data_IF_630929869658
#
_entry.id   IF_630929869658
#
_cell.length_a   1.000
_cell.length_b   1.000
_cell.length_c   1.000
_cell.angle_alpha   90.00
_cell.angle_beta   90.00
_cell.angle_gamma   90.00
#
_symmetry.space_group_name_H-M   'P 1'
#
loop_
_entity.id
_entity.type
_entity.pdbx_description
1 polymer ?
#
# COMPACT_ATOMS: atom_id res chain seq x y z
N UNK A 1 23.89 -21.30 -39.94
CA UNK A 1 23.97 -21.49 -38.25
C UNK A 1 24.31 -20.36 -37.93
N UNK A 2 23.95 -19.14 -37.64
CA UNK A 2 23.48 -18.28 -36.72
C UNK A 2 22.73 -17.46 -35.69
N UNK A 3 22.03 -18.02 -35.08
CA UNK A 3 20.81 -17.31 -34.23
C UNK A 3 20.51 -17.82 -32.49
N UNK A 4 21.75 -18.31 -32.32
CA UNK A 4 22.09 -19.18 -31.35
C UNK A 4 22.34 -17.60 -29.70
N UNK A 5 23.60 -16.82 -30.50
CA UNK A 5 24.39 -15.78 -29.68
C UNK A 5 22.96 -14.29 -29.18
N UNK A 6 22.12 -14.20 -29.94
CA UNK A 6 21.39 -13.36 -29.34
C UNK A 6 20.26 -13.78 -28.09
N UNK A 7 19.62 -14.27 -27.82
CA UNK A 7 19.06 -15.19 -26.57
C UNK A 7 20.20 -15.18 -25.62
N UNK A 8 21.09 -15.37 -25.16
CA UNK A 8 21.78 -15.55 -24.21
C UNK A 8 22.56 -14.16 -23.89
N UNK A 9 22.81 -13.61 -24.59
CA UNK A 9 22.81 -11.82 -24.20
C UNK A 9 22.03 -11.05 -23.56
N UNK A 10 20.38 -11.38 -23.94
CA UNK A 10 19.57 -11.00 -23.01
C UNK A 10 18.99 -11.70 -21.84
N UNK A 11 19.27 -12.60 -21.24
CA UNK A 11 19.57 -13.65 -20.28
C UNK A 11 20.41 -13.01 -19.01
N UNK A 12 21.65 -12.94 -19.72
CA UNK A 12 22.54 -12.54 -18.65
C UNK A 12 22.42 -10.97 -18.80
N UNK A 13 21.62 -9.98 -19.29
CA UNK A 13 21.25 -8.40 -18.44
C UNK A 13 20.45 -8.35 -17.60
N UNK A 14 19.33 -9.14 -17.69
CA UNK A 14 18.02 -9.68 -17.14
C UNK A 14 18.99 -10.46 -15.32
N UNK A 15 19.84 -11.12 -15.72
CA UNK A 15 20.45 -11.80 -14.80
C UNK A 15 21.30 -10.47 -13.35
N UNK A 16 21.82 -9.47 -14.32
CA UNK A 16 22.71 -8.81 -13.86
C UNK A 16 22.14 -7.61 -12.99
N UNK A 17 20.72 -7.44 -13.32
CA UNK A 17 20.01 -6.16 -12.49
C UNK A 17 19.10 -6.76 -11.57
N UNK A 18 18.74 -8.00 -11.36
CA UNK A 18 18.40 -8.89 -10.12
C UNK A 18 19.32 -8.67 -8.68
N UNK A 19 20.38 -9.05 -9.37
CA UNK A 19 21.60 -9.06 -8.53
C UNK A 19 22.23 -8.40 -7.84
N UNK A 20 21.65 -6.29 -8.33
CA UNK A 20 22.10 -5.51 -7.62
C UNK A 20 21.28 -5.06 -6.82
N UNK A 21 19.99 -5.62 -6.34
CA UNK A 21 18.88 -5.30 -5.55
C UNK A 21 19.16 -6.60 -4.35
N UNK A 22 19.69 -7.35 -4.40
CA UNK A 22 19.91 -8.43 -3.16
C UNK A 22 21.44 -7.87 -1.74
N UNK A 23 22.22 -7.26 -2.66
CA UNK A 23 22.94 -6.93 -1.60
C UNK A 23 22.87 -5.38 -0.92
N UNK A 24 22.22 -4.53 -0.45
CA UNK A 24 21.59 -3.55 0.02
C UNK A 24 21.68 -3.79 1.53
N UNK A 25 22.41 -3.82 2.43
CA UNK A 25 22.52 -3.58 3.70
C UNK A 25 21.88 -2.26 4.28
N UNK A 26 20.68 -2.28 4.36
CA UNK A 26 19.84 -1.29 4.22
C UNK A 26 20.14 -1.01 6.28
N UNK A 27 21.49 0.32 5.91
CA UNK A 27 21.23 0.79 7.55
C UNK A 27 20.04 1.88 7.59
N UNK A 28 19.22 1.20 9.01
CA UNK A 28 18.16 1.70 9.72
C UNK A 28 18.20 2.92 10.44
N UNK A 29 19.49 4.01 10.01
CA UNK A 29 19.33 5.42 10.49
C UNK A 29 18.34 6.81 10.00
N UNK A 30 17.23 5.84 8.69
CA UNK A 30 16.50 6.88 8.12
C UNK A 30 15.29 7.12 9.14
N UNK A 31 15.84 9.13 9.49
CA UNK A 31 14.88 9.22 10.14
C UNK A 31 13.59 9.46 9.30
N UNK A 32 12.63 9.65 10.01
CA UNK A 32 10.69 9.60 9.51
C UNK A 32 11.27 11.05 8.59
N UNK A 33 10.98 10.74 7.19
CA UNK A 33 10.80 11.89 6.67
C UNK A 33 8.86 12.56 6.66
N UNK A 34 9.22 13.16 7.67
CA UNK A 34 7.46 14.78 7.63
C UNK A 34 7.70 15.11 6.22
N UNK A 35 6.44 14.82 5.85
CA UNK A 35 6.16 16.30 4.67
C UNK A 35 6.77 17.68 4.86
N UNK A 36 7.08 18.40 3.80
CA UNK A 36 7.08 19.88 4.43
C UNK A 36 6.11 20.72 2.78
N UNK A 37 5.98 21.79 3.15
CA UNK A 37 5.77 22.58 1.68
C UNK A 37 6.73 22.10 0.46
N UNK A 38 7.52 22.12 0.42
CA UNK A 38 8.98 22.20 -0.44
C UNK A 38 9.11 20.60 -1.11
N UNK A 39 8.60 19.39 -0.40
CA UNK A 39 8.63 18.69 -0.16
C UNK A 39 8.19 17.87 -1.90
N UNK A 40 7.35 18.33 -2.46
CA UNK A 40 6.07 18.36 -3.37
C UNK A 40 6.98 18.95 -4.79
N UNK A 41 7.26 18.32 -5.99
CA UNK A 41 8.02 18.64 -7.00
C UNK A 41 7.07 18.60 -8.08
N UNK A 42 5.60 18.53 -7.70
CA UNK A 42 4.90 17.88 -9.27
C UNK A 42 5.23 16.22 -9.77
N UNK A 43 6.08 15.30 -9.28
CA UNK A 43 6.28 14.06 -9.29
C UNK A 43 6.06 13.09 -8.40
N UNK A 44 5.60 11.98 -8.36
CA UNK A 44 5.00 10.79 -7.61
C UNK A 44 5.43 10.86 -6.64
N UNK A 45 5.52 10.90 -5.35
CA UNK A 45 5.61 10.46 -3.85
C UNK A 45 5.26 9.91 -2.87
N UNK A 46 5.42 8.86 -2.42
CA UNK A 46 4.57 8.31 -1.36
C UNK A 46 4.52 8.62 -0.79
N UNK A 47 3.15 8.87 0.04
CA UNK A 47 2.42 9.57 1.19
C UNK A 47 1.90 8.47 2.20
N UNK A 48 2.69 8.26 3.36
CA UNK A 48 2.25 7.93 4.57
C UNK A 48 1.33 8.26 5.47
N UNK A 49 0.11 7.81 5.42
CA UNK A 49 -0.81 8.49 6.47
C UNK A 49 -0.38 8.58 8.05
N UNK A 50 0.05 9.53 8.62
CA UNK A 50 0.26 9.15 10.44
C UNK A 50 -1.21 9.85 10.68
N UNK A 51 -0.91 8.35 11.74
CA UNK A 51 -2.60 8.92 12.80
C UNK A 51 -2.00 8.30 13.86
N UNK A 52 -3.32 8.42 15.12
CA UNK A 52 -3.27 8.56 16.26
C UNK A 52 -3.14 6.83 16.76
N UNK A 53 -2.16 6.75 17.73
CA UNK A 53 -2.59 5.14 18.13
C UNK A 53 -3.57 4.96 19.31
N UNK A 54 -4.29 4.30 19.62
CA UNK A 54 -5.08 3.88 20.79
C UNK A 54 -3.81 2.98 21.57
N UNK A 55 -3.92 3.31 23.40
CA UNK A 55 -3.10 2.32 23.85
C UNK A 55 -3.56 0.69 23.82
N UNK A 56 -4.58 0.19 23.53
CA UNK A 56 -5.18 -0.63 23.41
C UNK A 56 -5.70 -1.31 21.96
N UNK A 57 -5.31 -2.31 20.83
CA UNK A 57 -5.85 -2.54 20.01
C UNK A 57 -5.19 -3.60 19.35
N UNK A 58 -5.50 -3.96 18.18
CA UNK A 58 -4.71 -5.12 17.34
C UNK A 58 -3.45 -4.35 16.43
N UNK A 59 -2.51 -4.60 16.30
CA UNK A 59 -1.68 -4.29 15.43
C UNK A 59 -0.09 -3.16 15.71
N UNK A 60 0.25 -3.16 14.88
CA UNK A 60 1.52 -2.57 14.90
C UNK A 60 1.11 -0.67 15.08
N UNK A 61 1.99 0.14 14.13
CA UNK A 61 1.94 1.50 13.79
C UNK A 61 1.98 1.86 12.48
N UNK A 62 1.51 2.67 11.95
CA UNK A 62 1.74 3.50 10.83
C UNK A 62 3.00 3.29 10.26
N UNK A 63 4.00 3.30 10.78
CA UNK A 63 5.63 3.06 11.01
C UNK A 63 5.95 1.34 10.49
N UNK A 64 4.81 0.74 10.43
CA UNK A 64 4.74 -0.80 10.12
C UNK A 64 5.45 -0.63 8.53
N UNK A 65 6.77 -1.50 8.01
CA UNK A 65 7.00 -1.45 6.75
C UNK A 65 7.69 -0.43 6.05
N UNK A 66 7.84 0.39 7.00
CA UNK A 66 8.73 2.42 6.92
C UNK A 66 9.89 1.78 7.13
N UNK A 67 10.87 2.25 6.10
CA UNK A 67 10.66 2.70 5.05
C UNK A 67 10.67 1.90 3.64
N UNK A 68 11.02 0.83 3.65
CA UNK A 68 11.15 -0.30 2.54
C UNK A 68 10.26 -0.44 1.87
N UNK A 69 8.68 -0.56 2.24
CA UNK A 69 7.36 -0.60 1.43
C UNK A 69 7.20 0.46 0.35
N UNK A 70 7.51 1.83 0.97
CA UNK A 70 7.67 2.96 0.32
C UNK A 70 8.60 3.38 -0.69
N UNK A 71 9.42 3.14 -0.64
CA UNK A 71 10.65 2.99 -1.38
C UNK A 71 11.03 1.63 -2.59
N UNK A 72 10.18 0.24 -2.36
CA UNK A 72 10.16 -0.20 -3.25
C UNK A 72 9.19 -0.09 -4.14
N UNK A 73 7.85 0.06 -3.60
CA UNK A 73 6.82 0.41 -4.63
C UNK A 73 7.23 1.67 -5.31
N UNK A 74 7.75 2.91 -4.73
CA UNK A 74 8.49 3.82 -5.75
C UNK A 74 9.06 3.51 -6.65
N UNK A 75 10.50 2.97 -6.46
CA UNK A 75 10.89 1.91 -7.71
C UNK A 75 10.25 1.40 -8.27
N UNK A 76 9.30 0.31 -7.94
CA UNK A 76 9.00 -0.44 -9.11
C UNK A 76 7.85 0.53 -9.77
N UNK A 77 6.68 1.28 -9.31
CA UNK A 77 6.23 2.33 -9.96
C UNK A 77 6.95 2.84 -11.01
N UNK A 78 7.96 3.48 -10.83
CA UNK A 78 9.19 4.04 -11.82
C UNK A 78 9.62 3.19 -13.25
N UNK A 79 9.58 2.03 -12.72
CA UNK A 79 10.26 0.62 -13.81
C UNK A 79 8.74 0.18 -14.51
N UNK A 80 8.16 0.38 -14.08
CA UNK A 80 6.57 -0.52 -14.84
C UNK A 80 5.91 0.57 -15.41
N UNK A 81 5.96 1.86 -14.95
CA UNK A 81 5.33 3.13 -15.73
C UNK A 81 5.56 4.20 -16.21
N UNK A 82 5.11 4.86 -16.55
CA UNK A 82 5.77 6.01 -17.28
C UNK A 82 6.10 7.13 -16.10
N UNK A 83 5.49 6.97 -15.25
CA UNK A 83 5.17 7.97 -13.75
C UNK A 83 6.63 8.73 -13.25
N UNK A 84 6.69 9.59 -13.51
CA UNK A 84 7.70 10.42 -13.07
C UNK A 84 7.83 10.47 -11.22
N UNK A 85 8.53 9.43 -10.74
CA UNK A 85 8.91 9.22 -9.28
C UNK A 85 10.39 10.53 -8.91
N UNK A 86 9.60 11.08 -7.50
CA UNK A 86 10.72 11.76 -6.83
C UNK A 86 11.98 11.65 -6.30
N UNK A 87 13.35 11.69 -6.94
CA UNK A 87 14.22 11.15 -5.93
C UNK A 87 15.21 12.17 -5.46
N UNK A 88 15.82 12.36 -4.24
CA UNK A 88 17.05 12.60 -3.69
C UNK A 88 18.27 12.64 -4.36
N UNK A 89 18.11 11.21 -4.35
CA UNK A 89 19.51 10.46 -4.50
C UNK A 89 19.16 9.48 -5.48
N UNK A 90 20.32 9.02 -6.46
CA UNK A 90 19.86 7.91 -7.59
C UNK A 90 19.94 6.72 -6.79
N UNK A 91 18.61 6.13 -7.15
CA UNK A 91 17.94 5.07 -6.50
C UNK A 91 17.44 4.78 -4.90
N UNK A 92 17.34 6.57 -4.67
CA UNK A 92 16.14 6.81 -3.43
C UNK A 92 15.42 7.62 -3.43
N UNK A 93 14.11 6.70 -3.78
CA UNK A 93 12.68 7.85 -3.98
C UNK A 93 12.46 8.28 -2.60
N UNK A 94 12.13 9.75 -2.62
CA UNK A 94 11.46 10.62 -1.76
C UNK A 94 9.98 9.62 -1.30
N UNK A 95 9.73 9.36 -0.22
CA UNK A 95 8.41 9.50 0.05
C UNK A 95 8.03 10.32 1.83
N UNK A 96 7.18 10.75 1.91
CA UNK A 96 6.93 11.25 2.82
C UNK A 96 5.61 10.77 3.76
N UNK A 97 5.44 11.46 5.19
CA UNK A 97 5.20 11.13 6.31
C UNK A 97 4.13 12.09 6.41
N UNK A 98 2.87 11.84 6.43
CA UNK A 98 1.61 13.03 6.45
C UNK A 98 1.14 12.96 7.27
N UNK A 99 1.06 14.20 8.20
CA UNK A 99 -0.17 14.13 9.40
C UNK A 99 -1.48 14.05 8.66
N UNK A 100 -2.81 13.80 9.50
CA UNK A 100 -4.01 14.37 8.78
C UNK A 100 -4.16 15.40 9.00
N UNK A 101 -3.57 16.25 9.71
CA UNK A 101 -3.95 17.41 10.28
C UNK A 101 -3.26 18.63 9.32
N UNK A 102 -1.93 17.82 8.21
CA UNK A 102 -0.79 18.76 7.93
C UNK A 102 -1.64 19.42 6.33
N UNK A 103 -1.24 20.59 5.78
CA UNK A 103 -1.66 21.07 4.66
C UNK A 103 -0.97 20.70 3.66
N UNK A 104 -0.12 19.54 3.77
CA UNK A 104 0.68 18.71 2.98
C UNK A 104 -0.27 17.62 2.05
N UNK A 105 -1.41 17.02 3.50
CA UNK A 105 -2.18 16.11 2.94
C UNK A 105 -2.98 16.47 1.70
N UNK A 106 -2.92 17.54 1.30
CA UNK A 106 -3.88 17.79 -0.26
C UNK A 106 -2.57 17.83 -0.81
N UNK A 107 -1.63 17.97 -1.16
CA UNK A 107 -0.59 17.75 -2.14
C UNK A 107 -0.48 16.04 -2.59
N UNK A 108 -1.12 15.45 -1.45
CA UNK A 108 -1.00 13.56 -1.73
C UNK A 108 -2.41 13.25 -3.15
N UNK A 109 -1.91 12.75 -3.74
CA UNK A 109 -3.32 12.05 -4.91
C UNK A 109 -3.74 10.43 -3.95
N UNK A 110 -2.81 10.28 -3.18
CA UNK A 110 -3.16 8.94 -2.29
C UNK A 110 -2.18 8.74 -0.87
N UNK A 111 -3.15 8.11 -0.10
CA UNK A 111 -2.39 8.24 1.34
C UNK A 111 -2.95 6.75 1.90
N UNK A 112 -1.61 6.32 2.09
CA UNK A 112 -1.73 4.24 2.61
C UNK A 112 -1.85 4.33 4.05
N UNK A 113 -2.32 3.97 4.90
CA UNK A 113 -2.36 4.01 6.04
C UNK A 113 -2.10 2.22 6.47
N UNK A 114 -1.49 1.75 7.25
CA UNK A 114 -1.30 0.13 7.58
C UNK A 114 -1.72 0.01 9.41
N UNK A 115 -1.90 -0.96 9.43
CA UNK A 115 -2.55 -1.62 10.91
C UNK A 115 -3.38 -0.54 11.73
N UNK A 116 -4.15 -0.36 11.12
CA UNK A 116 -5.40 0.44 11.20
C UNK A 116 -6.14 0.41 12.83
N UNK A 117 -6.25 -1.51 13.49
CA UNK A 117 -6.82 -1.97 14.64
C UNK A 117 -6.40 -1.33 15.39
N UNK A 118 -5.51 -0.29 15.76
CA UNK A 118 -5.11 0.46 16.65
C UNK A 118 -5.35 2.16 17.05
N UNK A 119 -5.49 2.45 15.29
CA UNK A 119 -5.85 3.70 15.19
C UNK A 119 -7.54 4.54 15.37
N UNK A 120 -6.68 6.06 15.80
CA UNK A 120 -7.55 6.91 16.76
C UNK A 120 -7.38 8.05 15.73
N UNK A 121 -9.30 8.31 15.19
CA UNK A 121 -9.10 10.15 15.15
C UNK A 121 -9.56 10.98 16.09
N UNK A 122 -8.81 11.66 15.93
CA UNK A 122 -9.89 13.18 16.92
C UNK A 122 -10.49 13.80 15.76
N UNK A 123 -11.80 14.81 16.30
CA UNK A 123 -12.36 15.70 15.27
C UNK A 123 -11.69 16.43 14.07
N UNK A 124 -10.50 17.08 14.84
CA UNK A 124 -10.12 17.72 13.75
C UNK A 124 -8.88 16.31 12.11
N UNK A 125 -8.69 15.34 12.82
CA UNK A 125 -8.29 14.22 12.03
C UNK A 125 -9.85 14.02 11.38
N UNK A 126 -10.74 13.58 11.94
CA UNK A 126 -11.90 13.42 10.71
C UNK A 126 -12.52 14.57 10.26
N UNK A 127 -12.24 16.02 10.52
CA UNK A 127 -13.00 16.68 9.49
C UNK A 127 -11.78 16.64 8.29
N UNK A 128 -10.53 16.98 8.38
CA UNK A 128 -9.42 17.12 7.13
C UNK A 128 -9.22 15.96 6.58
N UNK A 129 -9.64 15.09 7.03
CA UNK A 129 -9.70 13.33 6.26
C UNK A 129 -10.96 13.17 5.60
N UNK A 130 -11.89 13.93 5.89
CA UNK A 130 -13.14 14.02 5.40
C UNK A 130 -12.94 14.56 3.96
N UNK A 131 -12.17 16.11 4.24
CA UNK A 131 -12.19 17.41 3.26
C UNK A 131 -11.63 16.82 2.11
N UNK A 132 -10.30 15.89 2.52
CA UNK A 132 -9.38 15.43 1.34
C UNK A 132 -9.70 14.66 0.42
N UNK A 133 -10.87 13.48 1.04
CA UNK A 133 -11.07 12.42 0.21
C UNK A 133 -12.44 12.96 -0.56
N UNK A 134 -13.54 13.88 -0.09
CA UNK A 134 -14.36 14.89 -0.61
C UNK A 134 -13.72 15.33 -1.92
N UNK A 135 -12.63 15.91 -1.76
CA UNK A 135 -11.89 16.75 -2.66
C UNK A 135 -10.98 15.92 -4.06
N UNK A 136 -11.19 14.96 -4.01
CA UNK A 136 -10.44 13.81 -5.11
C UNK A 136 -9.10 13.43 -4.26
N UNK A 137 -8.59 13.26 -2.90
CA UNK A 137 -8.02 12.28 -2.66
C UNK A 137 -8.49 10.96 -2.39
N UNK A 138 -7.06 10.12 -2.51
CA UNK A 138 -7.72 8.65 -2.01
C UNK A 138 -7.19 8.03 -0.69
N UNK A 139 -7.53 7.17 -0.23
CA UNK A 139 -6.87 6.93 0.95
C UNK A 139 -6.96 4.99 1.06
N UNK A 140 -5.68 4.31 0.36
CA UNK A 140 -5.33 3.05 1.30
C UNK A 140 -5.33 2.22 2.00
N UNK A 141 -6.09 1.56 2.89
CA UNK A 141 -6.04 1.33 4.54
C UNK A 141 -5.62 -0.44 3.96
N UNK A 142 -4.30 -0.99 4.37
CA UNK A 142 -4.08 -2.36 4.36
C UNK A 142 -3.00 -3.43 5.70
N UNK A 143 -3.19 -4.43 5.56
CA UNK A 143 -2.20 -5.18 6.72
C UNK A 143 -3.04 -4.67 8.05
N UNK A 144 -4.36 -5.31 8.11
CA UNK A 144 -4.91 -5.24 9.17
C UNK A 144 -5.99 -6.95 9.09
N UNK A 145 -6.04 -7.66 10.36
CA UNK A 145 -6.65 -9.05 10.32
C UNK A 145 -7.60 -9.10 11.33
N UNK A 146 -8.16 -10.13 11.21
CA UNK A 146 -9.81 -10.68 11.61
C UNK A 146 -10.52 -9.43 11.86
N UNK A 147 -11.70 -9.62 12.94
CA UNK A 147 -12.79 -9.20 12.97
C UNK A 147 -12.51 -7.97 14.45
N UNK A 148 -11.59 -8.11 15.27
CA UNK A 148 -11.21 -7.50 16.42
C UNK A 148 -10.63 -6.41 15.60
N UNK A 149 -9.88 -5.98 14.36
CA UNK A 149 -9.01 -4.46 14.06
C UNK A 149 -9.83 -4.63 12.63
N UNK A 150 -10.67 -5.39 12.10
CA UNK A 150 -12.01 -4.66 11.78
C UNK A 150 -13.16 -3.82 12.48
N UNK A 151 -13.75 -4.21 13.32
CA UNK A 151 -14.52 -3.25 14.16
C UNK A 151 -13.97 -2.52 14.74
N UNK A 152 -12.48 -2.02 14.68
CA UNK A 152 -12.12 -0.90 15.66
C UNK A 152 -11.94 0.13 14.53
N UNK A 153 -11.35 -0.02 13.53
CA UNK A 153 -10.94 0.49 11.96
C UNK A 153 -12.71 1.20 11.56
N UNK A 154 -13.50 0.25 11.71
CA UNK A 154 -15.44 0.45 10.99
C UNK A 154 -15.44 1.44 11.82
N UNK A 155 -15.43 1.26 13.41
CA UNK A 155 -16.11 2.60 14.40
C UNK A 155 -15.15 3.97 13.86
N UNK A 156 -13.49 3.91 13.30
CA UNK A 156 -12.92 5.30 13.05
C UNK A 156 -13.64 5.84 11.43
N UNK A 157 -13.67 4.71 10.94
CA UNK A 157 -14.41 5.57 9.65
C UNK A 157 -15.50 6.05 9.52
N UNK A 158 -16.19 5.43 10.68
CA UNK A 158 -17.81 5.72 10.11
C UNK A 158 -17.81 6.97 11.16
N UNK A 159 -17.27 7.62 11.88
CA UNK A 159 -16.65 9.51 12.07
C UNK A 159 -16.61 10.40 10.96
N UNK A 160 -15.82 9.65 9.94
CA UNK A 160 -15.62 10.45 8.56
C UNK A 160 -16.47 10.32 8.01
N UNK A 161 -17.11 8.79 7.14
CA UNK A 161 -18.17 8.36 6.31
C UNK A 161 -19.34 7.65 7.32
N UNK A 162 -20.16 8.35 7.28
CA UNK A 162 -21.34 7.71 8.26
C UNK A 162 -21.59 6.79 7.33
N UNK A 163 -22.31 5.46 7.90
CA UNK A 163 -22.30 4.19 6.90
C UNK A 163 -24.09 4.68 6.31
N UNK A 164 -24.96 5.34 6.77
CA UNK A 164 -26.51 5.71 6.05
C UNK A 164 -25.95 6.50 4.95
N UNK A 165 -25.05 7.22 4.74
CA UNK A 165 -24.70 8.24 3.58
C UNK A 165 -23.52 8.14 3.02
N UNK A 166 -22.17 7.04 3.38
CA UNK A 166 -21.67 6.28 2.44
C UNK A 166 -21.03 5.05 3.04
N UNK A 167 -22.05 3.80 2.26
CA UNK A 167 -21.46 2.50 3.11
C UNK A 167 -20.46 1.88 2.69
N UNK A 168 -20.04 0.97 3.47
CA UNK A 168 -18.78 0.16 3.00
C UNK A 168 -19.24 -0.68 2.09
N UNK A 169 -18.86 -1.55 0.84
CA UNK A 169 -19.21 -2.56 0.12
C UNK A 169 -18.06 -2.92 -0.13
N UNK A 170 -18.11 -4.48 0.35
CA UNK A 170 -17.38 -5.43 -0.60
C UNK A 170 -17.32 -4.95 -2.18
N UNK A 171 -16.34 -4.85 -3.10
CA UNK A 171 -15.62 -4.25 -3.98
C UNK A 171 -16.26 -5.92 -5.44
N UNK A 172 -17.00 -5.67 -5.73
CA UNK A 172 -17.11 -6.82 -7.00
C UNK A 172 -16.11 -7.19 -8.03
N UNK A 173 -15.69 -7.90 -8.15
CA UNK A 173 -15.03 -8.59 -9.29
C UNK A 173 -14.82 -7.79 -10.68
N UNK A 174 -15.38 -7.40 -11.04
CA UNK A 174 -15.66 -6.38 -12.46
C UNK A 174 -15.21 -4.90 -11.82
N UNK A 175 -14.79 -4.48 -10.51
CA UNK A 175 -14.65 -3.11 -10.60
C UNK A 175 -13.48 -2.58 -10.75
N UNK A 176 -13.61 -1.52 -11.57
CA UNK A 176 -12.37 -1.17 -12.28
C UNK A 176 -10.81 -0.63 -11.26
N UNK A 177 -11.12 -0.54 -10.44
CA UNK A 177 -9.24 -0.95 -9.93
C UNK A 177 -9.26 -2.71 -10.04
N UNK A 178 -9.56 -3.94 -10.32
CA UNK A 178 -9.06 -4.64 -10.47
C UNK A 178 -8.27 -4.84 -11.94
N UNK A 179 -8.84 -4.13 -12.42
CA UNK A 179 -8.06 -4.28 -14.10
C UNK A 179 -8.14 -2.87 -14.86
N UNK A 180 -7.02 -1.69 -14.35
CA UNK A 180 -5.98 -0.82 -14.59
C UNK A 180 -5.23 -0.68 -15.46
N UNK A 181 -4.37 -1.59 -14.89
CA UNK A 181 -3.30 -2.40 -15.69
C UNK A 181 -2.91 -4.30 -16.04
N UNK A 182 -3.39 -4.66 -14.67
CA UNK A 182 -3.42 -6.05 -14.53
C UNK A 182 -4.87 -6.43 -14.58
N UNK A 183 -5.18 -7.64 -15.25
CA UNK A 183 -6.41 -8.57 -14.26
C UNK A 183 -6.41 -9.41 -13.57
N UNK A 184 -6.97 -8.59 -12.83
CA UNK A 184 -6.89 -9.56 -11.47
C UNK A 184 -8.69 -10.16 -10.78
N UNK A 185 -8.26 -11.54 -10.25
CA UNK A 185 -9.93 -11.74 -9.77
C UNK A 185 -10.31 -11.62 -9.08
N UNK A 186 -8.98 -11.26 -7.63
CA UNK A 186 -9.88 -10.92 -6.47
C UNK A 186 -8.14 -10.36 -6.06
N UNK A 187 -8.06 -9.74 -4.26
CA UNK A 187 -6.60 -9.13 -3.99
C UNK A 187 -6.45 -10.72 -3.24
N UNK A 188 -5.21 -11.03 -3.26
CA UNK A 188 -4.46 -11.90 -2.50
C UNK A 188 -4.27 -12.05 -1.58
N UNK A 189 -4.13 -13.19 -0.59
CA UNK A 189 -4.58 -13.41 0.50
C UNK A 189 -2.80 -13.54 0.53
N UNK A 190 -1.98 -12.43 1.19
CA UNK A 190 -0.48 -12.51 1.28
C UNK A 190 -0.39 -11.81 2.84
N UNK A 191 0.52 -13.02 2.71
CA UNK A 191 0.42 -12.74 5.21
C UNK A 191 1.96 -12.16 5.42
N UNK A 192 2.10 -11.70 5.92
CA UNK A 192 3.70 -11.00 6.58
C UNK A 192 4.91 -11.86 6.61
N UNK A 193 5.71 -11.97 6.11
CA UNK A 193 6.83 -12.55 5.81
C UNK A 193 7.48 -13.76 7.13
N UNK A 194 7.13 -13.10 8.15
CA UNK A 194 7.59 -13.57 9.34
C UNK A 194 6.14 -14.61 9.76
N UNK A 195 5.26 -14.34 9.77
CA UNK A 195 4.15 -15.49 10.00
C UNK A 195 4.23 -16.16 8.91
N UNK A 196 4.20 -15.97 7.49
CA UNK A 196 4.57 -17.44 6.66
C UNK A 196 5.63 -17.89 7.05
N UNK A 197 6.67 -17.88 7.37
CA UNK A 197 7.90 -18.55 7.76
C UNK A 197 7.65 -19.49 9.24
N UNK A 198 6.84 -18.46 10.02
CA UNK A 198 6.54 -19.34 11.00
C UNK A 198 5.59 -20.39 11.55
N UNK A 199 4.61 -19.87 10.46
CA UNK A 199 3.46 -20.80 10.01
C UNK A 199 4.12 -21.94 9.10
N UNK A 200 4.68 -22.49 8.57
CA UNK A 200 4.90 -23.46 7.57
C UNK A 200 4.01 -23.00 5.91
N UNK A 201 4.04 -21.71 6.02
CA UNK A 201 3.30 -21.16 4.96
C UNK A 201 1.97 -21.25 4.61
N UNK A 202 1.71 -20.45 5.96
CA UNK A 202 0.03 -20.35 6.09
C UNK A 202 -0.16 -18.87 5.73
N UNK A 203 -1.45 -18.25 5.29
CA UNK A 203 -1.54 -16.89 4.87
C UNK A 203 -2.31 -16.54 5.74
N UNK A 204 -3.34 -17.14 6.70
CA UNK A 204 -4.69 -16.46 7.31
C UNK A 204 -3.59 -16.14 8.73
N UNK A 205 -3.59 -14.29 9.17
CA UNK A 205 -2.44 -14.77 10.45
C UNK A 205 -3.25 -14.39 11.25
N UNK A 206 -4.66 -14.65 11.77
CA UNK A 206 -5.90 -14.69 13.19
C UNK A 206 -6.13 -16.03 12.73
N UNK A 207 -5.94 -17.31 12.16
CA UNK A 207 -6.66 -18.07 11.41
C UNK A 207 -7.88 -18.17 10.96
N UNK A 208 -9.08 -18.33 11.63
CA UNK A 208 -10.67 -18.45 11.00
C UNK A 208 -11.32 -17.91 11.08
N UNK A 209 -10.35 -16.39 11.98
CA UNK A 209 -11.17 -15.29 12.19
C UNK A 209 -10.15 -14.16 10.70
N UNK A 210 -9.80 -14.76 10.32
CA UNK A 210 -9.33 -14.00 8.49
C UNK A 210 -8.68 -14.69 7.69
N UNK A 211 -9.20 -15.80 6.95
CA UNK A 211 -9.14 -17.20 6.33
C UNK A 211 -10.26 -16.26 5.28
N UNK A 212 -10.92 -15.12 5.35
CA UNK A 212 -11.31 -14.34 4.07
C UNK A 212 -10.91 -13.44 3.91
N UNK A 213 -10.17 -13.15 2.22
CA UNK A 213 -9.73 -11.66 2.14
C UNK A 213 -11.11 -10.63 1.99
N UNK A 214 -10.65 -9.66 2.02
CA UNK A 214 -11.97 -8.28 1.77
C UNK A 214 -11.28 -7.27 1.01
N UNK A 215 -11.54 -6.83 0.12
CA UNK A 215 -12.12 -5.49 -0.99
C UNK A 215 -12.88 -4.86 -0.34
N UNK A 216 -12.77 -3.96 -0.03
CA UNK A 216 -13.65 -3.23 0.73
C UNK A 216 -13.59 -1.51 0.24
N UNK A 217 -15.21 -0.78 0.13
CA UNK A 217 -14.50 0.31 -0.42
C UNK A 217 -15.96 1.28 0.00
N UNK A 218 -15.21 2.92 -0.04
CA UNK A 218 -16.21 3.87 0.03
C UNK A 218 -16.31 4.93 -0.76
N UNK A 219 -17.36 4.81 -1.72
CA UNK A 219 -17.63 5.85 -2.87
C UNK A 219 -18.15 6.96 -2.56
N UNK A 220 -17.97 8.00 -3.30
CA UNK A 220 -18.26 9.24 -2.95
C UNK A 220 -19.84 9.41 -3.91
N UNK A 221 -20.56 10.43 -3.56
CA UNK A 221 -22.15 10.33 -4.69
C UNK A 221 -21.84 9.97 -6.11
N UNK A 222 -20.87 10.48 -6.94
CA UNK A 222 -20.47 10.14 -8.20
C UNK A 222 -20.30 8.62 -8.61
N UNK A 223 -19.70 7.96 -7.23
CA UNK A 223 -19.32 6.45 -7.74
C UNK A 223 -17.64 6.37 -7.72
N UNK A 224 -17.13 7.38 -7.48
CA UNK A 224 -15.64 7.69 -7.07
C UNK A 224 -15.58 6.71 -5.89
N UNK A 225 -14.60 5.78 -6.16
CA UNK A 225 -13.78 5.06 -5.18
C UNK A 225 -12.69 6.18 -4.32
N UNK A 226 -13.13 6.21 -2.84
CA UNK A 226 -12.38 7.26 -1.90
C UNK A 226 -11.78 6.56 -1.10
N UNK A 227 -12.01 5.26 -0.75
CA UNK A 227 -11.17 4.37 0.22
C UNK A 227 -11.30 2.84 -0.36
N UNK A 228 -10.17 2.82 -0.68
CA UNK A 228 -9.91 0.99 -0.29
C UNK A 228 -9.48 0.67 0.99
N UNK A 229 -9.86 -0.71 1.55
CA UNK A 229 -9.65 -1.48 2.71
C UNK A 229 -9.36 -2.95 2.23
N UNK A 230 -7.91 -3.62 2.39
CA UNK A 230 -7.77 -4.51 1.15
C UNK A 230 -7.46 -5.05 2.76
N UNK A 231 -8.30 -5.85 3.62
CA UNK A 231 -8.49 -6.39 5.09
C UNK A 231 -8.03 -8.14 4.91
N UNK A 232 -7.75 -8.29 6.19
CA UNK A 232 -7.33 -10.00 6.16
C UNK A 232 -5.73 -10.54 5.39
N UNK A 233 -5.21 -9.18 4.71
CA UNK A 233 -3.74 -9.89 4.01
C UNK A 233 -2.83 -8.34 4.28
N UNK A 234 -1.74 -8.66 3.76
CA UNK A 234 -0.78 -7.66 3.80
C UNK A 234 0.37 -7.92 2.13
N UNK A 235 -0.90 -6.55 1.83
CA UNK A 235 -0.58 -6.77 0.40
C UNK A 235 1.20 -5.95 0.50
N UNK A 236 1.30 -4.83 1.17
CA UNK A 236 2.44 -4.21 1.37
C UNK A 236 3.73 -5.16 1.58
N UNK A 237 3.97 -5.90 2.65
CA UNK A 237 4.99 -6.94 2.81
C UNK A 237 5.10 -7.74 1.43
N UNK A 238 4.62 -8.16 0.58
CA UNK A 238 4.76 -7.81 -0.83
C UNK A 238 6.37 -7.73 -1.13
N UNK A 239 5.75 -6.42 -1.48
CA UNK A 239 7.24 -5.27 -1.87
C UNK A 239 8.38 -4.79 -1.04
N UNK A 240 7.97 -4.87 0.91
CA UNK A 240 8.75 -4.43 1.26
C UNK A 240 9.57 -5.84 1.45
N UNK A 241 9.22 -6.76 1.53
CA UNK A 241 10.09 -8.33 1.69
C UNK A 241 10.66 -8.95 0.56
N UNK A 242 10.58 -8.27 -0.74
CA UNK A 242 10.81 -9.12 -1.96
C UNK A 242 12.03 -9.66 -2.03
N UNK A 243 12.96 -8.89 -1.64
CA UNK A 243 14.56 -9.07 -1.62
C UNK A 243 15.23 -10.04 0.01
N UNK A 244 13.86 -10.38 0.31
CA UNK A 244 14.59 -11.65 1.57
C UNK A 244 14.12 -13.26 1.44
N UNK A 245 13.03 -13.42 0.20
CA UNK A 245 13.01 -14.79 -0.13
C UNK A 245 12.74 -15.01 -1.05
N UNK A 246 13.13 -16.03 -2.03
CA UNK A 246 12.75 -16.20 -3.72
C UNK A 246 11.52 -16.98 -3.46
N UNK A 247 11.30 -18.01 -2.67
CA UNK A 247 10.07 -18.51 -2.86
C UNK A 247 8.97 -17.70 -1.94
N UNK A 248 8.84 -16.69 -1.40
CA UNK A 248 8.04 -15.83 -0.96
C UNK A 248 7.55 -14.73 -2.14
N UNK A 249 8.96 -14.24 -2.69
CA UNK A 249 8.48 -13.23 -4.05
C UNK A 249 7.87 -13.67 -4.87
N UNK A 250 8.12 -15.16 -5.06
CA UNK A 250 7.14 -15.67 -6.72
C UNK A 250 5.78 -16.20 -5.76
N UNK A 251 5.44 -16.33 -5.05
CA UNK A 251 4.47 -16.96 -4.26
C UNK A 251 4.16 -15.12 -4.25
N UNK A 252 4.18 -14.25 -3.98
CA UNK A 252 3.63 -12.90 -3.03
C UNK A 252 3.76 -11.87 -4.02
N UNK A 253 4.94 -11.42 -3.87
CA UNK A 253 5.32 -10.37 -4.41
C UNK A 253 4.94 -9.90 -5.93
N UNK A 254 4.85 -10.86 -6.64
CA UNK A 254 4.38 -10.62 -8.14
C UNK A 254 2.89 -9.88 -7.97
N UNK A 255 2.01 -10.92 -7.35
CA UNK A 255 0.13 -10.17 -7.50
C UNK A 255 0.42 -9.41 -6.43
N UNK A 256 1.08 -8.62 -5.70
CA UNK A 256 1.27 -7.59 -5.03
C UNK A 256 1.29 -6.62 -5.52
N UNK A 257 2.57 -6.57 -6.01
CA UNK A 257 2.56 -6.00 -7.05
C UNK A 257 1.93 -5.10 -8.46
N UNK A 258 0.81 -6.39 -8.80
CA UNK A 258 -0.05 -6.45 -9.80
C UNK A 258 -0.90 -5.09 -9.29
N UNK A 259 -1.49 -5.61 -7.64
CA UNK A 259 -2.57 -4.97 -7.34
C UNK A 259 -2.30 -3.54 -7.04
N UNK A 260 -0.80 -3.25 -6.38
CA UNK A 260 -0.18 -2.16 -5.99
C UNK A 260 -0.25 -1.26 -7.66
N UNK A 261 0.25 -1.44 -8.66
CA UNK A 261 0.07 -1.12 -10.07
C UNK A 261 -1.62 -0.41 -9.92
N UNK A 262 -2.51 -1.35 -9.97
CA UNK A 262 -3.41 -1.42 -10.62
C UNK A 262 -3.89 -0.42 -9.71
N UNK A 263 -4.28 -0.20 -8.02
CA UNK A 263 -4.58 0.95 -6.99
C UNK A 263 -3.82 2.03 -7.69
N UNK A 264 -2.96 2.22 -7.69
CA UNK A 264 -1.85 3.65 -7.94
C UNK A 264 -2.36 4.09 -9.83
N UNK A 265 -2.39 3.60 -10.72
CA UNK A 265 -3.30 3.83 -11.71
C UNK A 265 -4.97 4.77 -11.77
N UNK A 266 -5.44 3.71 -11.09
CA UNK A 266 -6.57 4.22 -11.14
C UNK A 266 -6.76 5.47 -10.05
N UNK A 267 -5.78 5.34 -9.17
CA UNK A 267 -5.65 6.76 -8.41
C UNK A 267 -5.98 7.91 -9.54
N UNK A 268 -4.62 7.58 -10.05
CA UNK A 268 -4.10 8.71 -11.03
C UNK A 268 -5.19 9.17 -12.42
N UNK A 269 -6.15 8.42 -12.85
CA UNK A 269 -7.29 8.15 -13.88
C UNK A 269 -8.38 8.67 -13.19
N UNK A 270 -8.90 8.44 -12.07
CA UNK A 270 -10.39 8.38 -11.97
C UNK A 270 -10.24 9.16 -10.34
#
# INVERSE_FOLDING_TARGET
MKRSGALAAMALLIAGVASAQFGRGYNASLSARMARPDSFDGRFHYCRGQYRMNPTGDGGSWLTDYPLADIDLSIRLAELTKMRVGFDAPGQPQHLIVPLTGAELFKCPMIMMQEVGRLFFSEEDVAQLRKYLLKGGFLWVDDFWGSYAWNAWATQIAKVFPPGEYPVIDLPADHPIFHTMFELKAIPQIPGIGYWRGSGGGTSERGADSAQVHARGISDRNGRLMVLMTHNTDVSDSWEREGEDPNYFYRFSVEGYQVAMNVLIYVMTH
#
